data_IF_373295324633
#
_entry.id   IF_373295324633
#
_cell.length_a   1.000
_cell.length_b   1.000
_cell.length_c   1.000
_cell.angle_alpha   90.00
_cell.angle_beta   90.00
_cell.angle_gamma   90.00
#
_symmetry.space_group_name_H-M   'P 1'
#
loop_
_entity.id
_entity.type
_entity.pdbx_description
1 polymer ?
#
# COMPACT_ATOMS: atom_id res chain seq x y z
N UNK A 1 11.92 9.94 2.91
CA UNK A 1 12.30 9.46 1.85
C UNK A 1 12.66 10.09 0.78
N UNK A 2 13.79 10.17 0.22
CA UNK A 2 14.60 11.22 -1.05
C UNK A 2 13.62 11.38 -2.33
N UNK A 3 13.92 11.76 -3.20
CA UNK A 3 13.68 11.91 -4.33
C UNK A 3 14.88 12.25 -5.43
N UNK A 4 15.47 11.18 -6.58
CA UNK A 4 15.03 9.72 -6.20
C UNK A 4 15.62 9.09 -4.99
N UNK A 5 15.23 7.84 -4.57
CA UNK A 5 15.42 6.92 -3.59
C UNK A 5 15.24 5.22 -4.48
N UNK A 6 16.51 4.73 -3.31
CA UNK A 6 16.17 3.11 -4.01
C UNK A 6 15.15 2.61 -4.06
N UNK A 7 14.97 1.51 -5.11
CA UNK A 7 13.46 0.31 -5.33
C UNK A 7 13.80 -0.31 -3.71
N UNK A 8 12.85 -0.20 -3.42
CA UNK A 8 12.17 -0.79 -2.36
C UNK A 8 10.97 -1.90 -2.23
N UNK A 9 11.23 -3.29 -1.77
CA UNK A 9 10.19 -4.32 -1.81
C UNK A 9 9.91 -4.83 -0.87
N UNK A 10 8.86 -5.50 -0.22
CA UNK A 10 8.41 -6.18 0.87
C UNK A 10 8.80 -7.44 1.00
N UNK A 11 10.00 -7.87 2.11
CA UNK A 11 10.72 -9.39 2.36
C UNK A 11 9.72 -10.51 2.59
N UNK A 12 9.35 -11.20 1.52
CA UNK A 12 8.64 -12.76 2.15
C UNK A 12 7.64 -12.32 2.68
N UNK A 13 6.75 -11.34 2.24
CA UNK A 13 5.35 -10.77 3.21
C UNK A 13 4.29 -10.04 2.01
N UNK A 14 3.72 -9.20 2.57
CA UNK A 14 2.60 -8.44 2.46
C UNK A 14 2.68 -7.08 3.77
N UNK A 15 1.87 -5.83 3.15
CA UNK A 15 1.64 -4.99 4.19
C UNK A 15 1.11 -5.26 5.05
N UNK A 16 0.27 -6.32 6.00
CA UNK A 16 0.04 -6.87 6.82
C UNK A 16 0.68 -7.59 7.53
N UNK A 17 1.83 -7.91 7.32
CA UNK A 17 2.87 -8.59 7.72
C UNK A 17 3.81 -7.29 8.50
N UNK A 18 3.89 -6.42 7.66
CA UNK A 18 4.44 -5.07 8.23
C UNK A 18 3.88 -4.42 8.77
N UNK A 19 2.54 -4.14 9.14
CA UNK A 19 1.71 -4.23 10.31
C UNK A 19 2.07 -4.50 11.35
N UNK A 20 2.17 -6.26 11.53
CA UNK A 20 1.92 -6.56 12.76
C UNK A 20 3.56 -6.76 12.68
N UNK A 21 4.68 -6.02 12.74
CA UNK A 21 6.07 -5.93 12.97
C UNK A 21 6.48 -7.65 12.43
N UNK A 22 6.12 -8.75 11.66
CA UNK A 22 6.24 -9.83 11.27
C UNK A 22 7.39 -10.04 9.86
N UNK A 23 7.60 -8.93 9.17
CA UNK A 23 8.44 -8.58 8.03
C UNK A 23 8.88 -6.99 7.60
N UNK A 24 9.67 -6.99 6.92
CA UNK A 24 10.30 -5.63 6.55
C UNK A 24 9.90 -4.76 5.17
N UNK A 25 10.08 -3.79 5.12
CA UNK A 25 10.62 -3.21 3.27
C UNK A 25 12.01 -2.73 3.76
N UNK A 26 12.74 -3.57 2.78
CA UNK A 26 13.85 -3.72 2.00
C UNK A 26 14.35 -2.57 0.60
N UNK A 27 15.28 -2.24 0.63
CA UNK A 27 15.36 -1.52 -0.47
C UNK A 27 16.72 -2.26 -1.21
N UNK A 28 16.95 -1.96 -2.59
CA UNK A 28 17.85 -3.21 -3.23
C UNK A 28 19.22 -3.31 -2.71
N UNK A 29 19.70 -1.97 -1.85
CA UNK A 29 20.94 -1.78 -1.51
C UNK A 29 21.14 -2.47 0.04
N UNK A 30 19.98 -3.34 0.42
CA UNK A 30 20.25 -3.83 2.14
C UNK A 30 19.52 -2.89 2.63
N UNK A 31 19.09 -1.55 2.72
CA UNK A 31 18.43 -0.63 3.14
C UNK A 31 16.81 -0.70 4.22
N UNK A 32 17.08 -0.96 5.38
CA UNK A 32 15.46 -1.43 6.19
C UNK A 32 15.03 0.03 6.29
N UNK A 33 13.89 0.30 5.13
CA UNK A 33 13.28 1.47 5.36
C UNK A 33 11.58 0.92 6.10
N UNK A 34 11.33 0.33 6.52
CA UNK A 34 9.94 0.25 7.29
C UNK A 34 9.51 1.37 7.93
N UNK A 35 9.64 1.96 8.50
CA UNK A 35 9.85 2.85 9.49
C UNK A 35 8.82 4.44 8.82
N UNK A 36 9.72 4.51 7.75
CA UNK A 36 9.20 5.30 6.46
C UNK A 36 7.71 5.17 5.55
N UNK A 37 7.72 3.62 5.27
CA UNK A 37 6.72 2.89 4.48
C UNK A 37 5.50 2.96 6.05
N UNK A 38 5.47 2.60 6.94
CA UNK A 38 4.62 2.77 8.03
C UNK A 38 4.12 3.83 8.49
N UNK A 39 5.01 5.05 8.81
CA UNK A 39 4.76 6.83 8.79
C UNK A 39 3.83 6.93 7.80
N UNK A 40 4.61 6.51 6.40
CA UNK A 40 3.87 7.10 5.29
C UNK A 40 2.21 6.60 5.18
N UNK A 41 2.18 5.45 5.46
CA UNK A 41 0.60 4.81 5.79
C UNK A 41 0.05 5.61 6.72
N UNK A 42 0.65 5.53 7.91
CA UNK A 42 -0.67 6.25 9.53
C UNK A 42 -0.33 8.15 8.60
N UNK A 43 0.17 8.99 8.00
CA UNK A 43 -0.31 10.11 7.25
C UNK A 43 -1.30 9.76 6.76
N UNK A 44 -1.32 8.93 5.49
CA UNK A 44 -2.35 8.39 4.27
C UNK A 44 -3.80 8.12 5.52
N UNK A 45 -3.76 7.50 6.15
CA UNK A 45 -4.74 7.18 7.21
C UNK A 45 -5.36 8.57 7.97
N UNK A 46 -4.34 8.89 8.29
CA UNK A 46 -4.89 10.18 8.67
C UNK A 46 -5.45 11.24 8.65
N UNK A 47 -5.33 11.59 6.97
CA UNK A 47 -5.81 12.15 5.30
C UNK A 47 -7.41 11.19 5.79
N UNK A 48 -7.28 10.51 5.44
CA UNK A 48 -8.73 9.28 5.27
C UNK A 48 -9.80 10.09 5.91
N UNK A 49 -9.38 10.23 7.71
CA UNK A 49 -10.27 9.92 8.76
C UNK A 49 -10.28 12.13 8.50
N UNK A 50 -9.15 12.40 8.36
CA UNK A 50 -9.91 14.25 8.18
C UNK A 50 -10.65 14.76 7.33
N UNK A 51 -10.78 14.10 6.14
CA UNK A 51 -11.06 14.51 5.29
C UNK A 51 -12.50 13.46 4.91
N UNK A 52 -12.90 12.54 5.87
CA UNK A 52 -14.41 11.52 5.95
C UNK A 52 -14.15 10.55 4.43
N UNK A 53 -12.78 10.39 4.16
CA UNK A 53 -12.79 9.75 2.78
C UNK A 53 -12.92 8.16 2.92
N UNK A 54 -13.85 7.67 2.37
CA UNK A 54 -14.36 6.17 2.30
C UNK A 54 -13.63 5.44 0.92
N UNK A 55 -12.84 5.94 -0.02
CA UNK A 55 -12.51 5.31 -0.87
C UNK A 55 -11.07 5.77 -1.11
N UNK A 56 -9.70 5.13 -1.61
CA UNK A 56 -8.65 5.12 -2.09
C UNK A 56 -8.19 4.71 -3.64
N UNK A 57 -7.87 5.41 -4.43
CA UNK A 57 -7.34 4.80 -5.69
C UNK A 57 -5.65 4.72 -5.66
N UNK A 58 -4.96 3.69 -5.84
CA UNK A 58 -3.88 3.77 -5.57
C UNK A 58 -2.79 3.15 -6.43
N UNK A 59 -1.60 3.25 -7.04
CA UNK A 59 -0.72 3.25 -7.94
C UNK A 59 -0.31 1.12 -7.49
N UNK A 60 -0.90 0.42 -8.22
CA UNK A 60 -0.56 -1.09 -8.33
C UNK A 60 0.90 -1.54 -7.74
N UNK A 61 1.29 -2.62 -7.81
CA UNK A 61 2.74 -3.43 -7.51
C UNK A 61 3.56 -2.64 -6.36
N UNK A 62 3.70 -1.30 -6.01
CA UNK A 62 4.25 -0.60 -5.20
C UNK A 62 4.03 -1.52 -3.45
N UNK A 63 5.32 -1.43 -3.03
CA UNK A 63 4.88 -2.14 -1.87
C UNK A 63 4.61 -1.57 -0.57
N UNK A 64 3.53 0.02 -0.98
CA UNK A 64 3.68 1.08 -0.10
C UNK A 64 1.92 0.95 -0.62
N UNK A 65 1.77 1.30 -1.93
CA UNK A 65 0.43 1.58 -2.47
C UNK A 65 -0.08 0.28 -3.51
N UNK A 66 -0.03 -1.16 -3.82
CA UNK A 66 0.29 -2.29 -4.57
C UNK A 66 -1.07 -2.79 -3.57
N UNK A 67 -2.41 -3.04 -4.10
CA UNK A 67 -3.74 -3.50 -3.99
C UNK A 67 -4.15 -4.62 -4.16
N UNK A 68 -3.12 -5.63 -4.80
CA UNK A 68 -3.65 -6.97 -5.39
C UNK A 68 -2.06 -7.62 -5.45
N UNK A 69 -1.62 -6.57 -5.84
CA UNK A 69 -0.31 -7.58 -6.09
C UNK A 69 0.96 -6.75 -5.90
N UNK A 70 2.17 -7.21 -5.45
CA UNK A 70 3.29 -6.27 -5.06
C UNK A 70 4.63 -7.58 -5.62
N UNK A 71 5.60 -6.71 -5.57
CA UNK A 71 6.61 -7.58 -5.73
C UNK A 71 7.27 -8.57 -4.60
N UNK A 72 7.97 -10.24 -5.10
CA UNK A 72 8.33 -11.18 -4.58
C UNK A 72 9.34 -10.94 -3.40
N UNK A 73 9.68 -9.59 -3.24
CA UNK A 73 10.78 -9.26 -2.24
C UNK A 73 12.37 -9.37 -2.46
N UNK A 74 12.39 -9.91 -3.88
CA UNK A 74 13.87 -10.76 -4.21
C UNK A 74 14.50 -10.10 -5.33
N UNK A 75 13.85 -8.77 -5.78
CA UNK A 75 13.92 -7.77 -6.91
C UNK A 75 14.12 -8.33 -8.15
N UNK A 76 13.71 -9.68 -8.25
CA UNK A 76 13.87 -10.29 -10.01
C UNK A 76 12.60 -9.81 -10.45
N UNK A 77 11.92 -8.75 -10.12
CA UNK A 77 10.94 -8.34 -11.18
C UNK A 77 9.49 -9.43 -10.88
N UNK A 78 9.21 -10.25 -10.36
CA UNK A 78 8.07 -10.98 -10.13
C UNK A 78 7.18 -10.65 -8.73
N UNK A 79 5.60 -10.63 -9.42
CA UNK A 79 4.88 -10.15 -8.45
C UNK A 79 4.32 -11.69 -7.93
N UNK A 80 3.48 -11.31 -6.90
CA UNK A 80 2.70 -12.17 -6.32
C UNK A 80 1.71 -11.78 -5.52
N UNK A 81 0.22 -12.28 -5.30
CA UNK A 81 -0.67 -11.60 -4.65
C UNK A 81 0.07 -11.31 -3.44
N UNK A 82 -0.92 -10.02 -3.17
CA UNK A 82 -0.14 -9.34 -2.02
C UNK A 82 -0.94 -7.51 -1.91
N UNK A 83 -0.57 -7.23 -0.63
CA UNK A 83 -0.98 -5.12 -1.01
C UNK A 83 0.39 -4.82 -0.36
N UNK A 84 0.72 -3.54 -0.39
CA UNK A 84 1.16 -2.66 0.31
C UNK A 84 1.32 -2.51 1.48
N UNK A 85 2.10 -1.88 2.25
CA UNK A 85 1.93 -1.27 3.45
C UNK A 85 0.51 -0.29 3.85
N UNK A 86 0.45 0.49 2.94
CA UNK A 86 -0.78 1.72 2.63
C UNK A 86 -1.98 1.12 2.67
N UNK A 87 -2.38 0.99 1.48
CA UNK A 87 -3.22 -0.44 0.94
C UNK A 87 -3.68 -1.49 2.23
N UNK A 88 -2.68 -2.08 2.80
CA UNK A 88 -3.26 -3.04 3.97
C UNK A 88 -3.69 -1.80 5.18
N UNK A 89 -3.07 -0.91 5.60
CA UNK A 89 -3.43 0.36 6.52
C UNK A 89 -5.21 0.41 6.22
N UNK A 90 -5.17 1.10 5.15
CA UNK A 90 -6.05 1.33 4.95
C UNK A 90 -7.61 1.13 4.71
N UNK A 91 -7.67 -0.55 4.47
CA UNK A 91 -7.85 -1.69 4.60
C UNK A 91 -8.75 -2.01 5.48
N UNK A 92 -7.97 -2.12 6.43
CA UNK A 92 -8.22 -2.36 8.07
C UNK A 92 -8.72 -1.22 8.65
N UNK A 93 -9.06 -0.20 8.24
CA UNK A 93 -9.52 0.90 8.85
C UNK A 93 -10.83 1.29 8.24
N UNK A 94 -11.11 0.51 7.27
CA UNK A 94 -12.45 0.34 6.16
C UNK A 94 -12.29 1.61 5.21
N UNK A 95 -11.46 1.71 4.52
CA UNK A 95 -11.14 2.55 3.26
C UNK A 95 -11.11 1.16 2.53
N UNK A 96 -12.15 2.05 0.88
CA UNK A 96 -12.25 0.97 0.19
C UNK A 96 -10.77 1.26 -1.03
N UNK A 97 -9.84 0.46 -1.07
CA UNK A 97 -8.73 0.38 -1.62
C UNK A 97 -8.77 -0.33 -3.24
N UNK A 98 -8.85 0.87 -4.16
CA UNK A 98 -8.70 0.29 -5.72
C UNK A 98 -7.88 0.86 -5.89
N UNK A 99 -7.28 -0.22 -7.14
CA UNK A 99 -5.90 0.25 -8.29
C UNK A 99 -6.18 1.51 -9.32
N UNK A 100 -5.26 1.96 -10.08
CA UNK A 100 -5.60 2.45 -11.34
C UNK A 100 -6.49 1.78 -12.27
N UNK A 101 -6.29 0.42 -12.03
CA UNK A 101 -6.71 -0.07 -13.56
C UNK A 101 -8.23 -0.27 -13.06
N UNK A 102 -9.05 -0.03 -11.93
CA UNK A 102 -10.30 -0.11 -11.17
C UNK A 102 -10.78 0.61 -10.90
N UNK A 103 -11.00 1.92 -12.01
CA UNK A 103 -11.34 3.58 -11.47
C UNK A 103 -12.66 3.35 -11.93
N UNK A 104 -13.38 2.67 -12.51
CA UNK A 104 -15.24 2.06 -12.75
C UNK A 104 -15.46 1.69 -11.83
N UNK A 105 -15.21 0.56 -11.00
CA UNK A 105 -15.26 -0.20 -9.75
C UNK A 105 -15.34 0.86 -8.68
N UNK A 106 -14.10 1.92 -8.41
CA UNK A 106 -14.10 3.00 -7.51
C UNK A 106 -14.89 3.77 -7.46
N UNK A 107 -15.49 4.29 -8.79
CA UNK A 107 -16.57 5.04 -9.14
C UNK A 107 -17.92 4.45 -8.66
N UNK A 108 -18.09 2.76 -9.14
CA UNK A 108 -19.29 2.55 -8.72
C UNK A 108 -19.14 2.58 -7.07
N UNK A 109 -18.35 2.30 -6.14
CA UNK A 109 -18.87 1.91 -4.83
C UNK A 109 -19.01 3.66 -4.47
N UNK A 110 -18.11 4.78 -5.06
CA UNK A 110 -18.59 5.80 -4.51
C UNK A 110 -20.19 6.09 -4.98
N UNK A 111 -20.44 6.10 -5.79
CA UNK A 111 -21.85 6.13 -6.03
C UNK A 111 -22.81 5.31 -4.66
N UNK A 112 -22.67 4.54 -4.82
CA UNK A 112 -23.30 3.74 -3.61
C UNK A 112 -23.37 4.07 -2.41
N UNK A 113 -21.97 5.11 -1.97
CA UNK A 113 -22.25 5.14 -0.44
C UNK A 113 -23.07 6.62 -0.59
N UNK A 114 -23.38 7.30 -1.40
CA UNK A 114 -23.73 8.56 -1.44
C UNK A 114 -25.57 8.82 -1.46
N UNK A 115 -25.89 7.39 -1.21
CA UNK A 115 -27.46 7.13 -1.45
C UNK A 115 -27.71 6.57 0.11
#
# INVERSE_FOLDING_TARGET
MSIPRPPAEIFKGSGKGVLNGEVDVIENDGGKVTNEFLAGASIALNLCRKFDIDIAVLAEFSPSCGSTAIYDGSFSGKKVPGMGVTAALLREHGVHVFSQYEIARANTALLATSS
#
